data_IF_521291697445
#
_entry.id   IF_521291697445
#
_cell.length_a   1.000
_cell.length_b   1.000
_cell.length_c   1.000
_cell.angle_alpha   90.00
_cell.angle_beta   90.00
_cell.angle_gamma   90.00
#
_symmetry.space_group_name_H-M   'P 1'
#
loop_
_entity.id
_entity.type
_entity.pdbx_description
1 polymer ?
#
# COMPACT_ATOMS: atom_id res chain seq x y z
N UNK A 1 8.76 -40.79 -25.63
CA UNK A 1 7.80 -40.13 -26.68
C UNK A 1 7.67 -38.85 -26.84
N UNK A 2 7.50 -38.10 -27.86
CA UNK A 2 7.99 -36.99 -28.18
C UNK A 2 6.52 -35.84 -27.83
N UNK A 3 6.92 -34.81 -27.27
CA UNK A 3 5.75 -34.18 -26.87
C UNK A 3 4.65 -33.23 -27.93
N UNK A 4 3.89 -33.96 -27.95
CA UNK A 4 2.66 -33.16 -28.78
C UNK A 4 1.31 -32.06 -28.45
N UNK A 5 1.33 -31.01 -29.16
CA UNK A 5 0.25 -29.90 -28.06
C UNK A 5 -1.11 -30.45 -27.52
N UNK A 6 -1.59 -31.36 -27.99
CA UNK A 6 -2.68 -32.31 -27.37
C UNK A 6 -2.41 -33.16 -25.89
N UNK A 7 -1.10 -33.02 -25.58
CA UNK A 7 -0.45 -33.43 -24.37
C UNK A 7 -0.03 -32.19 -22.87
N UNK A 8 -0.59 -31.40 -23.42
CA UNK A 8 -0.54 -29.93 -22.62
C UNK A 8 -1.57 -29.68 -21.97
N UNK A 9 -1.54 -29.77 -20.96
CA UNK A 9 -2.74 -29.71 -19.85
C UNK A 9 -1.85 -28.92 -18.51
N UNK A 10 -3.09 -27.93 -18.42
CA UNK A 10 -2.48 -27.31 -17.32
C UNK A 10 -2.61 -28.02 -15.63
N UNK A 11 -1.66 -27.98 -14.75
CA UNK A 11 -1.79 -28.46 -13.55
C UNK A 11 -3.21 -29.17 -12.71
N UNK A 12 -3.21 -30.18 -12.21
CA UNK A 12 -4.36 -30.54 -11.49
C UNK A 12 -4.59 -29.54 -10.70
N UNK A 13 -5.89 -28.69 -10.34
CA UNK A 13 -6.32 -27.72 -10.09
C UNK A 13 -6.73 -26.47 -10.37
N UNK A 14 -5.04 -26.15 -11.59
CA UNK A 14 -5.38 -25.13 -11.91
C UNK A 14 -6.73 -24.68 -12.83
N UNK A 15 -7.29 -24.92 -13.08
CA UNK A 15 -8.69 -25.03 -14.23
C UNK A 15 -9.92 -25.43 -13.20
N UNK A 16 -10.93 -24.84 -12.69
CA UNK A 16 -12.00 -25.67 -12.62
C UNK A 16 -13.32 -25.06 -13.37
N UNK A 17 -13.88 -26.22 -13.56
CA UNK A 17 -14.74 -25.98 -14.70
C UNK A 17 -15.90 -25.24 -14.15
N UNK A 18 -16.53 -23.91 -14.81
CA UNK A 18 -17.58 -23.17 -14.28
C UNK A 18 -18.87 -24.19 -13.98
N UNK A 19 -19.54 -23.65 -12.96
CA UNK A 19 -20.63 -24.29 -12.70
C UNK A 19 -21.69 -23.99 -13.49
N UNK A 20 -22.74 -24.47 -14.35
CA UNK A 20 -23.76 -23.67 -14.99
C UNK A 20 -24.85 -24.29 -14.45
N UNK A 21 -25.32 -22.80 -13.87
CA UNK A 21 -26.82 -22.87 -13.20
C UNK A 21 -28.18 -23.19 -13.99
N UNK A 22 -29.32 -23.80 -13.57
CA UNK A 22 -30.15 -24.16 -14.55
C UNK A 22 -30.11 -24.87 -15.82
N UNK A 23 -29.83 -25.76 -15.48
CA UNK A 23 -29.52 -26.94 -16.47
C UNK A 23 -30.07 -28.69 -16.58
N UNK A 24 -30.66 -28.43 -15.50
CA UNK A 24 -31.67 -29.70 -14.66
C UNK A 24 -31.36 -29.87 -13.27
N UNK A 25 -31.98 -30.89 -13.22
CA UNK A 25 -32.02 -30.93 -11.35
C UNK A 25 -30.98 -31.94 -11.36
N UNK A 26 -30.26 -32.66 -11.42
CA UNK A 26 -28.42 -33.24 -11.16
C UNK A 26 -27.68 -32.00 -11.33
N UNK A 27 -28.36 -30.53 -11.60
CA UNK A 27 -27.19 -29.72 -10.78
C UNK A 27 -28.21 -28.91 -9.77
N UNK A 28 -26.99 -27.57 -10.21
CA UNK A 28 -28.00 -26.74 -9.44
C UNK A 28 -29.22 -26.13 -10.40
N UNK A 29 -30.21 -27.08 -10.37
CA UNK A 29 -31.45 -26.63 -10.99
C UNK A 29 -32.32 -25.97 -10.63
N UNK A 30 -33.46 -25.95 -10.96
CA UNK A 30 -34.87 -25.64 -10.36
C UNK A 30 -34.38 -23.51 -9.94
N UNK A 31 -34.12 -23.57 -8.84
CA UNK A 31 -33.93 -22.51 -8.64
C UNK A 31 -32.19 -21.85 -8.70
N UNK A 32 -31.42 -22.56 -9.49
CA UNK A 32 -30.34 -22.09 -9.73
C UNK A 32 -29.13 -21.53 -8.70
N UNK A 33 -29.63 -21.97 -7.49
CA UNK A 33 -29.45 -21.41 -6.07
C UNK A 33 -29.44 -19.64 -5.65
N UNK A 34 -30.94 -19.67 -6.26
CA UNK A 34 -31.40 -18.16 -5.59
C UNK A 34 -32.65 -18.39 -4.15
N UNK A 35 -33.02 -19.39 -4.59
CA UNK A 35 -33.90 -20.03 -3.71
C UNK A 35 -35.31 -19.41 -4.11
N UNK A 36 -36.30 -19.53 -3.46
CA UNK A 36 -37.70 -19.27 -4.10
C UNK A 36 -38.85 -18.15 -3.91
N UNK A 37 -38.17 -17.27 -2.96
CA UNK A 37 -38.92 -16.00 -2.91
C UNK A 37 -37.90 -14.57 -2.60
N UNK A 38 -38.12 -13.55 -2.73
CA UNK A 38 -37.05 -12.40 -2.34
C UNK A 38 -36.67 -12.21 -3.54
N UNK A 39 -36.33 -10.67 -3.49
CA UNK A 39 -35.42 -9.80 -5.00
C UNK A 39 -34.81 -10.33 -4.94
N UNK A 40 -33.67 -11.08 -4.80
CA UNK A 40 -32.67 -11.81 -5.58
C UNK A 40 -32.82 -13.26 -5.97
N UNK A 41 -33.96 -13.49 -5.76
CA UNK A 41 -34.38 -14.94 -6.42
C UNK A 41 -35.06 -13.88 -7.97
N UNK A 42 -35.24 -13.13 -8.03
CA UNK A 42 -35.73 -12.40 -9.83
C UNK A 42 -35.68 -11.50 -10.22
N UNK A 43 -34.29 -10.72 -9.73
CA UNK A 43 -33.27 -9.60 -10.00
C UNK A 43 -32.30 -9.29 -9.44
N UNK A 44 -30.94 -8.63 -9.88
CA UNK A 44 -29.78 -8.13 -9.38
C UNK A 44 -30.27 -7.38 -8.66
N UNK A 45 -29.37 -7.14 -7.58
CA UNK A 45 -30.04 -5.89 -6.26
C UNK A 45 -28.69 -5.93 -6.24
N UNK A 46 -28.42 -4.64 -6.42
CA UNK A 46 -27.10 -3.95 -6.23
C UNK A 46 -26.68 -4.25 -4.74
N UNK A 47 -25.33 -4.72 -4.41
CA UNK A 47 -24.78 -4.66 -2.84
C UNK A 47 -25.25 -3.63 -1.96
N UNK A 48 -25.45 -2.09 -2.40
CA UNK A 48 -25.43 -0.84 -1.49
C UNK A 48 -26.93 -1.10 -1.19
N UNK A 49 -27.96 -1.94 -1.89
CA UNK A 49 -29.15 -1.64 -1.85
C UNK A 49 -29.66 -1.71 -0.34
N UNK A 50 -30.78 -1.08 0.29
CA UNK A 50 -30.60 -0.75 1.79
C UNK A 50 -32.21 -1.16 1.41
N UNK A 51 -33.42 -1.63 0.70
CA UNK A 51 -34.47 -2.11 0.51
C UNK A 51 -35.22 -0.46 0.65
N UNK A 52 -35.16 0.32 -0.01
CA UNK A 52 -35.85 1.58 -0.12
C UNK A 52 -35.33 2.61 1.14
N UNK A 53 -34.59 2.31 1.81
CA UNK A 53 -34.08 2.93 2.89
C UNK A 53 -32.62 3.89 2.37
N UNK A 54 -32.40 5.06 2.74
CA UNK A 54 -31.41 5.89 2.23
C UNK A 54 -30.01 5.36 2.53
N UNK A 55 -29.25 4.82 1.87
CA UNK A 55 -27.79 4.03 1.90
C UNK A 55 -27.16 5.06 2.95
N UNK A 56 -26.05 4.12 3.88
CA UNK A 56 -25.01 4.56 4.72
C UNK A 56 -24.47 5.44 4.34
N UNK A 57 -23.75 5.82 3.39
CA UNK A 57 -23.25 5.88 2.39
C UNK A 57 -23.76 8.02 1.77
N UNK A 58 -24.99 7.97 1.90
CA UNK A 58 -25.86 9.08 1.82
C UNK A 58 -26.05 9.47 3.11
N UNK A 59 -26.31 9.07 4.11
CA UNK A 59 -26.59 9.72 5.50
C UNK A 59 -25.46 10.13 6.12
N UNK A 60 -24.23 9.85 6.03
CA UNK A 60 -23.33 10.09 6.71
C UNK A 60 -22.90 11.78 6.09
N UNK A 61 -22.62 12.84 6.93
CA UNK A 61 -22.11 13.75 6.62
C UNK A 61 -20.98 14.21 5.38
N UNK A 62 -21.27 15.11 4.84
CA UNK A 62 -19.91 15.20 3.56
C UNK A 62 -18.41 15.73 4.42
N UNK A 63 -17.58 15.09 3.70
CA UNK A 63 -15.95 14.87 4.44
C UNK A 63 -15.92 17.01 4.32
N UNK A 64 -15.59 17.54 5.35
CA UNK A 64 -15.14 19.25 5.07
C UNK A 64 -13.78 19.32 4.39
N UNK A 65 -13.49 20.35 3.59
CA UNK A 65 -12.08 20.65 3.12
C UNK A 65 -11.78 20.53 1.89
N UNK A 66 -10.84 20.41 1.99
CA UNK A 66 -9.98 19.99 0.66
C UNK A 66 -8.66 19.40 0.37
N UNK A 67 -7.97 18.49 -0.55
CA UNK A 67 -6.80 17.96 -0.32
C UNK A 67 -6.28 18.98 -1.58
N UNK A 68 -5.26 19.78 -1.40
CA UNK A 68 -4.28 20.58 -2.41
C UNK A 68 -3.81 19.33 -3.26
N UNK A 69 -3.94 19.75 -4.36
CA UNK A 69 -3.47 18.78 -5.43
C UNK A 69 -1.85 19.04 -6.05
N UNK A 70 -1.04 19.88 -5.01
CA UNK A 70 0.41 20.38 -5.41
C UNK A 70 0.94 19.98 -3.87
N UNK A 71 0.03 19.49 -2.94
CA UNK A 71 0.58 19.26 -1.53
C UNK A 71 1.95 17.99 -2.09
N UNK A 72 2.93 18.69 -1.33
CA UNK A 72 4.40 17.14 -1.71
C UNK A 72 4.17 16.85 -0.32
N UNK A 73 4.35 15.17 -0.36
CA UNK A 73 4.53 14.53 0.71
C UNK A 73 6.20 14.09 1.06
N UNK A 74 6.58 14.36 1.71
CA UNK A 74 7.91 13.87 2.57
C UNK A 74 7.73 12.54 3.24
N UNK A 75 8.86 10.91 2.69
CA UNK A 75 9.21 10.39 3.61
C UNK A 75 10.06 10.48 4.75
N UNK A 76 9.77 10.59 5.90
CA UNK A 76 10.16 10.72 7.47
C UNK A 76 11.12 9.64 7.61
N UNK A 77 12.44 9.84 8.29
CA UNK A 77 13.58 9.47 8.54
C UNK A 77 14.21 9.91 9.72
N UNK A 78 13.46 9.37 10.94
CA UNK A 78 13.98 9.97 12.42
C UNK A 78 15.82 9.46 12.36
N UNK A 79 16.33 10.20 13.52
CA UNK A 79 17.52 10.34 13.91
C UNK A 79 18.38 8.44 14.23
N UNK A 80 17.22 8.46 14.98
CA UNK A 80 17.27 6.68 15.68
C UNK A 80 17.64 5.51 14.76
N UNK A 81 16.40 5.87 13.56
CA UNK A 81 17.09 4.92 12.58
C UNK A 81 17.94 4.88 11.82
N UNK A 82 17.86 6.46 11.35
CA UNK A 82 19.90 6.43 10.91
C UNK A 82 21.08 5.97 11.79
N UNK A 83 20.74 6.16 13.06
CA UNK A 83 21.85 5.54 13.89
C UNK A 83 22.05 3.88 13.87
N UNK A 84 21.00 3.53 13.81
CA UNK A 84 20.66 1.82 13.62
C UNK A 84 21.60 1.38 12.08
N UNK A 85 20.76 2.01 11.16
CA UNK A 85 21.45 2.08 9.68
C UNK A 85 22.90 1.99 9.39
N UNK A 86 23.26 3.33 10.17
CA UNK A 86 24.55 3.58 9.70
C UNK A 86 25.39 3.25 11.15
N UNK A 87 25.68 2.60 11.42
CA UNK A 87 26.35 2.41 12.95
C UNK A 87 27.90 2.75 12.85
N UNK A 88 28.20 2.51 11.66
CA UNK A 88 29.71 2.74 11.29
C UNK A 88 30.06 4.33 10.93
N UNK A 89 28.82 5.24 10.78
CA UNK A 89 29.20 6.45 10.40
C UNK A 89 29.51 6.04 8.48
N UNK A 90 29.48 7.67 8.08
CA UNK A 90 29.77 7.53 6.52
C UNK A 90 28.78 8.77 6.01
N UNK A 91 28.63 8.23 4.45
CA UNK A 91 28.16 9.47 3.95
C UNK A 91 26.61 8.06 3.48
N UNK A 92 25.29 9.50 3.70
CA UNK A 92 23.89 8.73 3.65
C UNK A 92 22.82 9.69 3.09
N UNK A 93 23.22 9.23 2.02
CA UNK A 93 22.27 9.99 0.87
C UNK A 93 21.09 9.11 0.56
N UNK A 94 20.22 10.14 -0.34
CA UNK A 94 18.77 8.92 -0.47
C UNK A 94 18.60 7.85 -1.65
N UNK A 95 19.77 7.90 -2.15
CA UNK A 95 20.08 6.10 -2.94
C UNK A 95 20.58 5.30 -1.65
N UNK A 96 21.36 5.57 -1.05
CA UNK A 96 21.78 4.50 0.46
C UNK A 96 20.31 4.58 1.37
N UNK A 97 19.80 5.29 1.73
CA UNK A 97 18.49 5.29 2.14
C UNK A 97 17.75 4.39 1.59
N UNK A 98 17.25 4.07 0.05
CA UNK A 98 16.61 3.34 -0.25
C UNK A 98 16.83 1.74 -0.60
N UNK A 99 18.39 1.80 -0.75
CA UNK A 99 19.16 0.17 -0.53
C UNK A 99 19.14 0.36 0.66
N UNK A 100 18.85 0.22 1.83
CA UNK A 100 18.74 -0.08 2.99
C UNK A 100 17.23 0.00 3.51
N UNK A 101 16.27 0.10 2.37
CA UNK A 101 15.38 -0.18 3.09
C UNK A 101 14.42 0.89 3.46
N UNK A 102 14.86 2.07 4.08
CA UNK A 102 14.27 3.32 5.05
C UNK A 102 13.58 3.58 4.20
N UNK A 103 13.49 4.11 2.67
CA UNK A 103 12.79 5.09 1.95
C UNK A 103 12.06 4.35 0.93
N UNK A 104 10.99 4.65 -0.11
CA UNK A 104 10.53 4.24 -1.35
C UNK A 104 11.20 5.08 -2.26
N UNK A 105 11.85 4.59 -3.53
CA UNK A 105 12.50 5.48 -4.40
C UNK A 105 11.14 6.52 -4.92
N UNK A 106 11.49 7.59 -5.59
CA UNK A 106 11.16 8.57 -6.06
C UNK A 106 10.03 9.29 -5.12
N UNK A 107 9.92 9.74 -3.81
CA UNK A 107 9.47 10.33 -2.91
C UNK A 107 10.89 11.16 -2.41
N UNK A 108 10.27 12.73 -1.94
CA UNK A 108 11.33 13.37 -1.26
C UNK A 108 11.42 12.82 0.18
N UNK A 109 12.46 12.86 0.75
CA UNK A 109 12.90 12.61 1.89
C UNK A 109 12.67 13.71 2.61
N UNK A 110 12.53 13.57 3.96
CA UNK A 110 12.78 14.60 5.20
C UNK A 110 13.78 13.93 6.46
N UNK A 111 14.95 14.25 6.99
CA UNK A 111 14.93 13.79 8.33
C UNK A 111 14.67 14.77 9.51
N UNK A 112 14.09 13.93 10.67
CA UNK A 112 13.39 14.46 11.66
C UNK A 112 14.46 14.34 12.82
N UNK A 113 14.36 14.81 13.83
CA UNK A 113 15.03 15.16 15.19
C UNK A 113 15.09 14.62 16.07
N UNK A 114 13.81 13.17 15.70
CA UNK A 114 13.42 12.24 16.88
C UNK A 114 14.61 11.20 17.42
N UNK A 115 15.06 10.97 18.47
CA UNK A 115 16.01 9.99 18.83
C UNK A 115 16.83 11.05 18.90
N UNK A 116 18.34 10.22 19.28
CA UNK A 116 20.20 10.50 19.28
C UNK A 116 20.62 9.37 18.39
N UNK A 117 21.52 10.62 18.26
CA UNK A 117 22.71 10.41 17.36
C UNK A 117 23.89 10.32 17.51
N UNK A 118 24.75 9.22 17.99
CA UNK A 118 26.20 8.91 18.56
C UNK A 118 27.59 9.07 17.36
N UNK A 119 27.02 9.12 16.38
CA UNK A 119 28.01 8.36 15.23
C UNK A 119 27.54 9.89 13.87
N UNK A 120 28.62 10.65 13.89
CA UNK A 120 28.90 11.77 12.92
C UNK A 120 28.94 10.80 11.65
N UNK A 121 27.76 11.27 10.91
CA UNK A 121 27.09 11.24 9.45
C UNK A 121 27.26 11.99 8.55
N UNK A 122 27.77 12.39 7.30
CA UNK A 122 27.29 13.01 6.12
C UNK A 122 25.81 13.12 5.19
N UNK A 123 24.71 13.44 5.68
CA UNK A 123 23.67 13.18 5.55
C UNK A 123 22.94 14.66 4.16
N UNK A 124 23.15 13.50 3.02
CA UNK A 124 22.51 14.26 2.11
C UNK A 124 20.92 14.27 1.39
N UNK A 125 20.33 15.14 1.66
CA UNK A 125 18.63 14.36 1.72
C UNK A 125 17.54 15.65 1.21
N UNK A 126 16.52 15.86 1.08
CA UNK A 126 15.64 17.30 0.58
C UNK A 126 15.43 18.08 1.65
N UNK A 127 15.28 17.94 2.71
CA UNK A 127 14.85 18.78 4.02
C UNK A 127 15.44 18.36 5.47
N UNK A 128 15.67 19.03 6.19
CA UNK A 128 15.84 18.71 7.38
C UNK A 128 14.74 19.03 8.60
N UNK A 129 14.68 18.84 9.32
CA UNK A 129 14.20 20.05 10.63
C UNK A 129 15.31 20.53 11.65
N UNK A 130 15.06 21.60 12.00
CA UNK A 130 15.94 22.00 12.65
C UNK A 130 16.68 21.64 13.98
N UNK A 131 16.02 20.85 14.97
CA UNK A 131 16.55 19.72 15.87
C UNK A 131 17.17 18.80 14.95
N UNK A 132 17.27 18.39 13.69
CA UNK A 132 18.14 17.28 13.05
C UNK A 132 19.17 17.89 12.71
N UNK A 133 19.08 19.05 12.40
CA UNK A 133 20.47 19.77 12.39
C UNK A 133 21.34 20.08 12.95
N UNK A 134 20.81 20.49 14.25
CA UNK A 134 21.62 20.81 15.59
C UNK A 134 21.84 19.57 16.34
N UNK A 135 21.12 18.41 15.86
CA UNK A 135 21.67 17.10 16.46
C UNK A 135 22.62 16.31 15.78
N UNK A 136 22.90 16.10 14.10
CA UNK A 136 23.84 16.01 13.23
C UNK A 136 24.84 16.65 13.34
N UNK A 137 25.13 18.16 13.40
CA UNK A 137 25.93 19.42 13.83
C UNK A 137 26.93 18.56 15.43
N UNK A 138 26.07 18.45 16.17
CA UNK A 138 26.34 17.86 17.70
C UNK A 138 27.18 16.70 17.60
N UNK A 139 26.57 15.95 16.75
CA UNK A 139 27.24 14.42 16.70
C UNK A 139 28.83 14.29 15.73
N UNK A 140 29.11 15.69 15.39
CA UNK A 140 29.98 15.83 14.47
C UNK A 140 30.02 15.68 12.87
N UNK A 141 28.92 15.28 12.55
CA UNK A 141 28.40 15.24 10.85
C UNK A 141 28.35 16.71 9.97
N UNK A 142 27.73 16.09 8.96
CA UNK A 142 27.42 17.34 7.95
C UNK A 142 25.89 17.13 7.26
N UNK A 143 25.18 17.88 7.02
CA UNK A 143 23.90 18.25 6.77
C UNK A 143 23.96 18.91 5.10
N UNK A 144 23.52 18.35 3.85
CA UNK A 144 23.50 18.92 3.05
C UNK A 144 22.12 18.42 2.07
N UNK A 145 21.41 20.24 1.91
CA UNK A 145 20.07 19.56 1.09
C UNK A 145 20.33 19.65 -0.91
N UNK A 146 19.71 18.85 -0.86
CA UNK A 146 20.05 18.40 -2.89
C UNK A 146 18.64 18.49 -3.18
#
# INVERSE_FOLDING_TARGET
MALKVHHLRPAPGAKTAKTRVGRGEGSKGKTAGRGTKGSKARNNIPEYFEGGQMPLHMRLPKLKGFKSRNRVEFQVVNLDKLGQLFPEGGEVGVAELVAKGAVRRGQPVKVLGDGELTVALQVSVHKFSKSAQEKIQAAGGTTTEV
#
